data_IF_956532857932
#
_entry.id   IF_956532857932
#
_cell.length_a   1.000
_cell.length_b   1.000
_cell.length_c   1.000
_cell.angle_alpha   90.00
_cell.angle_beta   90.00
_cell.angle_gamma   90.00
#
_symmetry.space_group_name_H-M   'P 1'
#
loop_
_entity.id
_entity.type
_entity.pdbx_description
1 polymer ?
#
# COMPACT_ATOMS: atom_id res chain seq x y z
N UNK A 1 12.63 -4.91 -16.64
CA UNK A 1 11.15 -5.76 -16.32
C UNK A 1 10.41 -5.07 -16.12
N UNK A 2 8.72 -5.68 -15.95
CA UNK A 2 7.46 -4.57 -15.59
C UNK A 2 6.81 -5.98 -14.50
N UNK A 3 7.45 -4.88 -13.05
CA UNK A 3 7.05 -5.59 -11.91
C UNK A 3 5.53 -4.93 -11.27
N UNK A 4 4.84 -5.46 -11.26
CA UNK A 4 3.36 -5.84 -10.92
C UNK A 4 3.32 -6.00 -9.12
N UNK A 5 3.24 -5.05 -7.89
CA UNK A 5 2.99 -5.28 -6.48
C UNK A 5 1.11 -5.54 -6.14
N UNK A 6 0.72 -6.58 -6.00
CA UNK A 6 -0.50 -6.34 -5.43
C UNK A 6 -0.50 -6.56 -3.88
N UNK A 7 -1.12 -4.99 -3.28
CA UNK A 7 -0.92 -4.73 -2.20
C UNK A 7 -2.60 -4.72 -1.47
N UNK A 8 -3.00 -5.79 -0.27
CA UNK A 8 -4.61 -5.43 0.00
C UNK A 8 -4.54 -3.71 0.91
N UNK A 9 -3.96 -3.32 1.52
CA UNK A 9 -4.11 -1.93 2.14
C UNK A 9 -3.24 -1.40 1.91
N UNK A 10 -3.04 -0.02 1.62
CA UNK A 10 -1.80 1.13 1.63
C UNK A 10 -0.85 0.75 2.86
N UNK A 11 0.40 0.73 2.33
CA UNK A 11 1.26 0.53 3.39
C UNK A 11 2.28 -0.62 3.29
N UNK A 12 1.32 -1.93 2.94
CA UNK A 12 1.64 -3.29 2.17
C UNK A 12 2.49 -3.36 1.73
N UNK A 13 2.66 -2.41 0.36
CA UNK A 13 3.34 -2.63 -0.69
C UNK A 13 4.53 -2.54 0.04
N UNK A 14 5.18 -1.53 1.17
CA UNK A 14 6.30 -0.71 1.19
C UNK A 14 6.58 -1.90 2.42
N UNK A 15 5.86 -1.92 3.35
CA UNK A 15 6.10 -3.31 4.55
C UNK A 15 6.46 -4.61 3.93
N UNK A 16 5.67 -4.52 2.96
CA UNK A 16 5.79 -6.51 2.88
C UNK A 16 7.01 -6.74 2.07
N UNK A 17 7.19 -5.93 1.15
CA UNK A 17 8.12 -5.91 -0.11
C UNK A 17 9.22 -4.77 -0.87
N UNK A 18 9.12 -3.92 -0.14
CA UNK A 18 9.58 -2.44 0.11
C UNK A 18 10.86 -2.40 -0.43
N UNK A 19 11.69 -3.25 0.15
CA UNK A 19 12.84 -3.32 -0.49
C UNK A 19 13.63 -3.86 -1.60
N UNK A 20 12.64 -4.80 -2.17
CA UNK A 20 12.65 -5.74 -2.87
C UNK A 20 12.42 -4.60 -4.44
N UNK A 21 11.45 -3.91 -4.05
CA UNK A 21 10.86 -3.17 -5.01
C UNK A 21 11.79 -1.94 -5.53
N UNK A 22 12.52 -1.55 -4.03
CA UNK A 22 13.45 -0.03 -4.29
C UNK A 22 14.84 -0.86 -5.57
N UNK A 23 15.18 -2.27 -4.94
CA UNK A 23 16.37 -2.96 -5.70
C UNK A 23 16.09 -3.00 -7.34
N UNK A 24 14.89 -3.47 -7.41
CA UNK A 24 14.01 -3.45 -8.84
C UNK A 24 14.26 -2.21 -9.27
N UNK A 25 13.74 -1.08 -8.49
CA UNK A 25 13.60 0.13 -9.35
C UNK A 25 14.92 0.68 -9.24
N UNK A 26 16.09 0.82 -8.71
CA UNK A 26 17.24 1.16 -8.79
C UNK A 26 17.93 0.21 -9.75
N UNK A 27 17.88 -0.70 -10.44
CA UNK A 27 17.97 -1.86 -11.39
C UNK A 27 17.24 -0.89 -12.62
N UNK A 28 16.18 0.23 -12.74
CA UNK A 28 16.29 0.65 -13.68
C UNK A 28 14.96 -0.25 -14.07
N UNK A 29 14.08 -1.14 -13.60
CA UNK A 29 12.75 -1.45 -13.86
C UNK A 29 11.41 -0.81 -13.38
N UNK A 30 10.23 -0.96 -14.44
CA UNK A 30 9.14 -0.54 -13.97
C UNK A 30 8.52 -1.48 -12.80
N UNK A 31 8.27 -0.70 -11.76
CA UNK A 31 7.56 -0.81 -10.20
C UNK A 31 6.45 -0.32 -10.18
N UNK A 32 5.30 -0.79 -10.45
CA UNK A 32 3.66 -0.46 -10.40
C UNK A 32 2.96 -0.89 -9.09
N UNK A 33 2.83 -0.46 -8.19
CA UNK A 33 1.60 -0.84 -6.51
C UNK A 33 0.57 -0.73 -7.20
N UNK A 34 -0.81 -1.75 -7.12
CA UNK A 34 -2.16 -1.53 -6.89
C UNK A 34 -2.09 -2.00 -5.53
N UNK A 35 -3.50 -0.95 -4.93
CA UNK A 35 -3.76 -1.46 -3.68
C UNK A 35 -4.99 -1.59 -4.06
N UNK A 36 -5.74 -2.72 -3.43
CA UNK A 36 -6.96 -3.59 -3.49
C UNK A 36 -7.75 -2.78 -2.42
N UNK A 37 -7.68 -1.83 -1.38
CA UNK A 37 -9.02 -1.82 -0.50
C UNK A 37 -8.25 -0.36 0.45
N UNK A 38 -9.16 0.58 0.49
CA UNK A 38 -8.59 1.63 1.87
C UNK A 38 -8.40 1.81 2.92
N UNK A 39 -8.09 2.76 3.71
CA UNK A 39 -7.71 2.03 5.25
C UNK A 39 -8.64 1.96 6.11
N UNK A 40 -9.99 3.24 6.00
CA UNK A 40 -10.15 3.15 7.27
C UNK A 40 -12.23 2.79 7.11
N UNK A 41 -12.16 3.31 5.62
CA UNK A 41 -14.05 2.89 5.67
C UNK A 41 -14.44 1.74 5.85
N UNK A 42 -13.56 0.91 5.34
CA UNK A 42 -13.99 -0.58 5.39
C UNK A 42 -13.45 -1.90 6.57
N UNK A 43 -13.21 -0.88 7.59
CA UNK A 43 -12.41 -1.48 8.73
C UNK A 43 -13.12 -1.03 9.90
N UNK A 44 -13.72 -0.22 9.99
CA UNK A 44 -13.90 0.47 11.28
C UNK A 44 -15.69 1.06 11.30
N UNK A 45 -16.22 1.14 12.50
CA UNK A 45 -17.51 1.77 11.93
C UNK A 45 -17.14 2.78 11.75
N UNK A 46 -18.64 3.89 11.55
CA UNK A 46 -18.86 5.58 10.97
C UNK A 46 -18.26 6.04 12.20
N UNK A 47 -18.42 6.09 13.74
CA UNK A 47 -18.12 5.96 15.00
C UNK A 47 -16.68 6.55 15.56
N UNK A 48 -16.00 5.36 14.79
CA UNK A 48 -14.43 5.07 15.03
C UNK A 48 -13.38 5.54 13.70
N UNK A 49 -14.50 6.51 12.99
CA UNK A 49 -13.91 6.96 11.86
C UNK A 49 -13.65 8.27 12.00
N UNK A 50 -14.15 9.02 12.65
CA UNK A 50 -14.26 9.94 13.31
C UNK A 50 -13.28 10.63 14.02
N UNK A 51 -12.83 9.38 15.20
CA UNK A 51 -11.73 9.53 15.66
C UNK A 51 -10.38 9.21 14.88
N UNK A 52 -10.14 8.95 13.85
CA UNK A 52 -8.85 8.21 13.44
C UNK A 52 -8.64 9.05 11.84
N UNK A 53 -9.69 9.72 12.04
CA UNK A 53 -9.58 11.28 10.96
C UNK A 53 -8.95 12.57 11.72
N UNK A 54 -8.68 12.92 13.05
CA UNK A 54 -8.71 13.86 13.43
C UNK A 54 -7.27 13.12 13.95
N UNK A 55 -6.72 12.46 13.66
CA UNK A 55 -5.07 12.06 13.73
C UNK A 55 -4.05 12.65 12.81
#
# INVERSE_FOLDING_TARGET
MKILILAAHPDDEVLGCGATAARFAKEGHSVTPVILCENATVRYAAEMQENLENW
#
